data_IF_215311751684
#
_entry.id   IF_215311751684
#
_cell.length_a   1.000
_cell.length_b   1.000
_cell.length_c   1.000
_cell.angle_alpha   90.00
_cell.angle_beta   90.00
_cell.angle_gamma   90.00
#
_symmetry.space_group_name_H-M   'P 1'
#
loop_
_entity.id
_entity.type
_entity.pdbx_description
1 polymer ?
#
# COMPACT_ATOMS: atom_id res chain seq x y z
N UNK A 1 22.47 -24.15 21.22
CA UNK A 1 21.44 -23.08 20.53
C UNK A 1 22.15 -22.56 19.31
N UNK A 2 21.73 -22.44 17.85
CA UNK A 2 22.67 -21.62 16.98
C UNK A 2 22.98 -20.54 17.14
N UNK A 3 24.30 -19.90 17.06
CA UNK A 3 23.96 -18.44 17.66
C UNK A 3 23.71 -17.84 16.51
N UNK A 4 23.81 -18.26 15.56
CA UNK A 4 22.97 -17.43 14.09
C UNK A 4 21.46 -17.40 13.70
N UNK A 5 20.75 -17.73 14.99
CA UNK A 5 19.52 -17.74 14.98
C UNK A 5 18.72 -16.86 15.38
N UNK A 6 18.10 -16.04 14.74
CA UNK A 6 16.84 -14.91 15.25
C UNK A 6 15.88 -15.54 16.31
N UNK A 7 16.22 -14.67 16.99
CA UNK A 7 15.19 -15.42 18.26
C UNK A 7 13.62 -14.90 17.47
N UNK A 8 12.97 -15.07 18.10
CA UNK A 8 11.12 -14.99 18.08
C UNK A 8 11.02 -13.55 18.63
N UNK A 9 11.70 -12.94 19.69
CA UNK A 9 11.47 -11.79 20.08
C UNK A 9 12.34 -10.78 19.66
N UNK A 10 12.92 -10.83 18.73
CA UNK A 10 14.01 -9.82 17.67
C UNK A 10 12.78 -9.94 16.42
N UNK A 11 12.30 -10.80 16.02
CA UNK A 11 10.79 -11.04 14.86
C UNK A 11 9.55 -10.48 15.47
N UNK A 12 9.46 -10.14 16.27
CA UNK A 12 8.33 -9.76 16.77
C UNK A 12 8.38 -7.53 16.87
N UNK A 13 9.77 -7.62 17.81
CA UNK A 13 10.50 -6.22 17.88
C UNK A 13 10.26 -5.49 16.34
N UNK A 14 11.02 -6.44 15.75
CA UNK A 14 11.06 -6.11 14.13
C UNK A 14 9.72 -6.02 13.10
N UNK A 15 8.78 -6.71 13.68
CA UNK A 15 7.14 -6.21 12.96
C UNK A 15 7.01 -5.54 13.62
N UNK A 16 7.17 -5.12 15.03
CA UNK A 16 6.55 -3.67 15.30
C UNK A 16 6.82 -2.58 15.05
N UNK A 17 8.28 -2.52 14.66
CA UNK A 17 8.55 -1.23 13.90
C UNK A 17 8.28 -1.33 12.50
N UNK A 18 8.31 -2.15 11.23
CA UNK A 18 7.92 -2.00 10.28
C UNK A 18 6.78 -1.26 10.38
N UNK A 19 5.61 -2.05 11.55
CA UNK A 19 3.75 -1.40 11.41
C UNK A 19 3.95 -0.21 11.88
N UNK A 20 4.70 0.02 12.77
CA UNK A 20 4.93 1.79 13.11
C UNK A 20 5.44 2.62 12.37
N UNK A 21 6.19 2.47 11.31
CA UNK A 21 7.04 2.82 10.05
C UNK A 21 5.44 3.08 8.82
N UNK A 22 5.13 1.71 8.46
CA UNK A 22 4.38 1.81 6.91
C UNK A 22 2.79 2.07 7.66
N UNK A 23 2.19 1.67 8.69
CA UNK A 23 0.97 2.25 9.02
C UNK A 23 0.39 3.62 9.37
N UNK A 24 1.34 3.94 10.27
CA UNK A 24 0.90 5.61 9.73
C UNK A 24 1.34 6.62 8.98
N UNK A 25 2.12 5.90 8.34
CA UNK A 25 2.77 6.98 7.21
C UNK A 25 1.56 6.96 6.08
N UNK A 26 0.55 5.55 6.09
CA UNK A 26 0.21 5.28 5.20
C UNK A 26 -1.52 6.39 5.46
N UNK A 27 -1.48 6.05 6.58
CA UNK A 27 -2.67 7.09 7.48
C UNK A 27 -2.57 8.26 7.33
N UNK A 28 -1.25 8.83 7.10
CA UNK A 28 -0.94 10.40 7.03
C UNK A 28 -1.21 10.56 5.39
N UNK A 29 -0.64 9.97 4.80
CA UNK A 29 -1.05 9.83 3.25
C UNK A 29 -2.13 10.29 3.18
N UNK A 30 -3.68 9.09 3.61
CA UNK A 30 -5.12 9.30 3.41
C UNK A 30 -5.66 10.51 3.90
N UNK A 31 -5.40 11.16 5.49
CA UNK A 31 -5.39 12.01 5.98
C UNK A 31 -5.30 13.22 5.05
N UNK A 32 -4.42 13.11 4.56
CA UNK A 32 -3.46 14.75 3.92
C UNK A 32 -4.78 14.71 2.42
N UNK A 33 -5.30 13.98 1.46
CA UNK A 33 -6.47 13.58 0.96
C UNK A 33 -7.87 14.39 1.32
N UNK A 34 -7.90 13.65 2.78
CA UNK A 34 -9.03 14.53 3.29
C UNK A 34 -8.96 16.23 3.85
N UNK A 35 -7.95 16.29 4.44
CA UNK A 35 -7.69 17.71 4.79
C UNK A 35 -7.66 18.62 3.75
N UNK A 36 -6.82 17.99 2.51
CA UNK A 36 -6.44 19.32 1.55
C UNK A 36 -7.69 19.50 0.65
N UNK A 37 -9.22 18.65 0.84
CA UNK A 37 -10.04 19.13 0.31
C UNK A 37 -10.38 17.97 -1.22
N UNK A 38 -11.29 17.14 -0.70
CA UNK A 38 -11.69 16.03 -1.77
C UNK A 38 -11.58 16.38 -2.71
N UNK A 39 -12.17 17.56 -3.45
CA UNK A 39 -12.25 17.61 -4.76
C UNK A 39 -11.36 18.57 -5.10
N UNK A 40 -10.05 18.63 -4.82
CA UNK A 40 -8.23 18.61 -5.43
C UNK A 40 -7.94 17.52 -5.38
N UNK A 41 -7.93 16.68 -4.73
CA UNK A 41 -8.21 15.15 -4.98
C UNK A 41 -8.88 14.68 -6.13
N UNK A 42 -10.06 14.90 -6.19
CA UNK A 42 -10.83 14.18 -7.33
C UNK A 42 -10.24 14.84 -8.67
N UNK A 43 -9.33 16.15 -8.93
CA UNK A 43 -8.77 16.87 -10.01
C UNK A 43 -8.01 16.40 -10.58
N UNK A 44 -6.90 15.78 -9.15
CA UNK A 44 -5.72 15.50 -9.18
C UNK A 44 -5.69 13.82 -9.71
N UNK A 45 -6.77 13.03 -9.45
CA UNK A 45 -6.93 11.34 -10.04
C UNK A 45 -7.50 11.31 -11.12
N UNK A 46 -8.55 12.92 -11.71
CA UNK A 46 -9.15 12.96 -12.91
C UNK A 46 -7.63 13.13 -14.51
N UNK A 47 -6.79 14.23 -13.76
CA UNK A 47 -5.68 14.38 -14.34
C UNK A 47 -4.63 13.64 -15.00
N UNK A 48 -4.48 12.62 -13.83
CA UNK A 48 -3.97 11.50 -14.20
C UNK A 48 -4.76 10.25 -14.80
N UNK A 49 -6.08 10.23 -14.91
CA UNK A 49 -6.70 9.69 -16.06
C UNK A 49 -7.52 8.80 -15.41
N UNK A 50 -7.32 8.65 -14.43
CA UNK A 50 -8.99 7.79 -13.08
C UNK A 50 -10.12 8.83 -13.19
N UNK A 51 -11.21 7.63 -13.97
CA UNK A 51 -12.39 8.12 -13.76
C UNK A 51 -13.32 6.89 -13.34
N UNK A 52 -14.48 7.86 -12.74
CA UNK A 52 -14.29 9.10 -12.00
C UNK A 52 -13.75 9.22 -11.12
N UNK A 53 -12.97 10.63 -10.97
CA UNK A 53 -12.28 10.96 -9.94
C UNK A 53 -12.44 11.35 -8.50
N UNK A 54 -13.71 11.14 -8.37
CA UNK A 54 -14.46 11.25 -7.15
C UNK A 54 -14.30 10.19 -6.57
N UNK A 55 -14.43 9.11 -7.09
CA UNK A 55 -14.96 8.10 -6.99
C UNK A 55 -13.35 7.64 -6.01
N UNK A 56 -12.50 7.50 -7.22
CA UNK A 56 -10.98 6.93 -6.84
C UNK A 56 -10.23 7.88 -5.73
N UNK A 57 -11.00 9.34 -5.50
CA UNK A 57 -10.27 9.94 -4.21
C UNK A 57 -11.25 9.37 -2.79
N UNK A 58 -11.86 9.45 -2.95
CA UNK A 58 -12.42 8.62 -1.64
C UNK A 58 -12.43 7.04 -1.69
N UNK A 59 -12.39 6.32 -2.34
CA UNK A 59 -11.22 5.04 -2.33
C UNK A 59 -10.26 4.73 -1.81
N UNK A 60 -9.30 5.76 -2.43
CA UNK A 60 -7.78 5.96 -2.14
C UNK A 60 -7.81 6.40 -0.55
N UNK A 61 -8.66 6.94 -0.02
CA UNK A 61 -8.42 7.89 0.85
C UNK A 61 -8.94 6.81 2.19
N UNK A 62 -10.00 6.18 1.72
CA UNK A 62 -10.48 5.37 2.83
C UNK A 62 -9.70 4.24 2.75
N UNK A 63 -8.63 3.78 2.04
CA UNK A 63 -8.05 2.15 1.94
C UNK A 63 -6.57 2.58 2.55
N UNK A 64 -6.09 3.95 2.11
CA UNK A 64 -5.17 4.87 3.14
C UNK A 64 -4.68 4.31 4.20
N UNK A 65 -6.36 5.03 4.55
CA UNK A 65 -6.86 5.17 5.93
C UNK A 65 -6.75 4.01 7.11
N UNK A 66 -7.77 3.14 6.42
CA UNK A 66 -8.51 1.72 6.68
C UNK A 66 -7.28 0.86 6.86
N UNK A 67 -5.92 0.40 6.24
CA UNK A 67 -4.92 -0.50 5.71
C UNK A 67 -4.12 0.28 6.78
N UNK A 68 -3.65 1.36 6.61
CA UNK A 68 -2.61 1.95 8.08
C UNK A 68 -2.90 1.71 8.79
N UNK A 69 -4.40 2.02 9.52
CA UNK A 69 -4.63 1.88 10.60
C UNK A 69 -4.62 0.26 10.85
N UNK A 70 -4.84 -0.24 10.00
CA UNK A 70 -4.87 -2.18 10.42
C UNK A 70 -3.30 -2.76 10.21
N UNK A 71 -2.31 -2.33 9.49
CA UNK A 71 -1.17 -2.47 9.66
C UNK A 71 -0.23 -2.04 10.87
N UNK A 72 -0.57 -0.67 11.67
CA UNK A 72 -0.72 0.04 12.70
C UNK A 72 -0.85 -1.09 13.99
N UNK A 73 -1.96 -1.66 13.81
CA UNK A 73 -2.88 -3.01 15.03
C UNK A 73 -1.97 -3.69 15.10
N UNK A 74 -1.67 -4.49 13.53
CA UNK A 74 -1.21 -5.74 13.48
C UNK A 74 -2.52 -6.63 13.01
N UNK A 75 -3.55 -5.81 12.34
CA UNK A 75 -5.39 -6.71 11.96
C UNK A 75 -4.96 -6.67 10.87
N UNK A 76 -5.49 -8.32 10.37
CA UNK A 76 -5.29 -8.54 9.07
C UNK A 76 -4.36 -8.59 8.50
N UNK A 77 -3.35 -8.86 8.67
CA UNK A 77 -1.82 -8.28 8.04
C UNK A 77 -1.49 -8.61 7.05
N UNK A 78 -1.69 -10.02 6.33
CA UNK A 78 -1.62 -10.64 5.21
C UNK A 78 -2.70 -9.72 3.95
N UNK A 79 -3.65 -9.66 4.83
CA UNK A 79 -4.78 -8.58 3.69
C UNK A 79 -4.42 -7.03 3.62
N UNK A 80 -4.46 -7.04 4.80
CA UNK A 80 -3.62 -4.92 4.91
C UNK A 80 -2.75 -4.99 3.91
N UNK A 81 -1.69 -5.11 3.72
CA UNK A 81 -0.28 -5.74 3.20
C UNK A 81 -0.92 -5.77 1.33
N UNK A 82 -1.48 -6.65 0.80
CA UNK A 82 -2.48 -6.15 0.38
C UNK A 82 -3.19 -5.39 -0.22
N UNK A 83 -3.53 -4.65 0.18
CA UNK A 83 -3.89 -3.17 0.00
C UNK A 83 -2.56 -1.88 0.20
N UNK A 84 -1.75 -2.02 0.89
CA UNK A 84 -0.74 -1.57 0.35
C UNK A 84 0.15 -2.04 -1.13
N UNK A 85 0.19 -3.24 -1.49
CA UNK A 85 0.55 -3.22 -2.49
C UNK A 85 -0.33 -2.66 -4.04
N UNK A 86 -1.52 -3.05 -3.44
CA UNK A 86 -2.77 -2.45 -4.96
C UNK A 86 -2.44 -0.91 -5.07
N UNK A 87 -2.55 -0.50 -3.62
CA UNK A 87 -2.49 1.28 -3.68
C UNK A 87 -1.47 1.75 -4.27
N UNK A 88 -0.16 1.01 -3.87
CA UNK A 88 1.62 1.39 -4.20
C UNK A 88 1.49 1.57 -6.16
N UNK A 89 0.81 -0.07 -6.31
CA UNK A 89 0.64 -0.47 -7.74
C UNK A 89 0.19 0.52 -8.42
N UNK A 90 -1.17 1.22 -8.02
CA UNK A 90 -2.24 1.77 -8.86
C UNK A 90 -1.27 3.65 -9.14
N UNK A 91 -0.26 3.58 -7.69
CA UNK A 91 0.12 5.00 -8.05
C UNK A 91 2.16 4.94 -8.85
N UNK A 92 2.57 3.62 -8.62
CA UNK A 92 3.72 3.42 -9.79
C UNK A 92 3.36 3.47 -11.25
N UNK A 93 1.86 3.14 -11.40
CA UNK A 93 1.17 2.83 -12.84
C UNK A 93 0.64 4.25 -13.27
N UNK A 94 0.44 5.23 -12.63
CA UNK A 94 -0.29 6.67 -12.64
C UNK A 94 0.70 7.63 -12.24
N UNK A 95 0.76 8.32 -11.31
CA UNK A 95 1.71 9.28 -10.74
C UNK A 95 2.65 9.30 -11.08
N UNK A 96 3.20 8.04 -11.23
CA UNK A 96 5.12 7.86 -11.28
C UNK A 96 5.11 7.61 -12.51
N UNK A 97 4.73 6.80 -13.50
CA UNK A 97 4.39 6.93 -14.62
C UNK A 97 5.48 7.88 -15.75
N UNK A 98 6.60 7.54 -16.18
CA UNK A 98 7.71 7.87 -17.09
C UNK A 98 8.77 9.25 -16.21
N UNK A 99 8.17 8.94 -14.97
CA UNK A 99 9.23 10.03 -13.96
C UNK A 99 10.41 8.89 -13.70
N UNK A 100 10.58 7.75 -14.05
CA UNK A 100 12.06 7.29 -13.82
C UNK A 100 11.91 6.48 -12.25
N UNK A 101 12.92 6.00 -11.84
CA UNK A 101 13.07 5.37 -10.55
C UNK A 101 13.27 6.38 -9.44
N UNK A 102 14.10 7.05 -9.64
CA UNK A 102 14.23 7.84 -8.01
C UNK A 102 13.53 8.95 -7.74
N UNK A 103 13.06 8.88 -6.36
CA UNK A 103 11.94 9.69 -5.63
C UNK A 103 12.15 10.71 -5.86
N UNK A 104 13.30 11.59 -5.52
CA UNK A 104 13.64 13.05 -5.77
C UNK A 104 13.51 13.23 -7.55
N UNK A 105 13.27 12.92 -8.08
CA UNK A 105 12.36 12.86 -9.86
C UNK A 105 11.14 12.85 -9.25
N UNK A 106 10.59 12.25 -8.63
CA UNK A 106 9.34 11.69 -8.61
C UNK A 106 8.87 10.64 -9.19
N UNK A 107 9.89 9.28 -9.03
CA UNK A 107 9.84 8.36 -9.32
C UNK A 107 9.30 7.20 -8.90
N UNK A 108 9.20 5.84 -9.36
CA UNK A 108 8.78 5.07 -8.26
C UNK A 108 9.55 4.29 -7.48
N UNK A 109 10.93 4.48 -7.12
CA UNK A 109 11.46 4.33 -5.91
C UNK A 109 10.64 3.76 -4.66
N UNK A 110 10.03 5.27 -4.05
CA UNK A 110 9.67 5.20 -2.80
C UNK A 110 7.95 3.93 -2.59
N UNK A 111 7.21 3.82 -3.90
CA UNK A 111 5.75 3.20 -3.76
C UNK A 111 6.68 2.27 -4.24
N UNK A 112 7.28 1.36 -5.32
CA UNK A 112 8.09 -0.02 -4.40
C UNK A 112 8.48 -0.23 -3.58
N UNK A 113 9.01 0.26 -3.14
CA UNK A 113 10.18 -0.29 -1.53
C UNK A 113 8.54 -0.46 -0.29
N UNK A 114 7.85 0.73 0.07
CA UNK A 114 6.66 0.85 0.63
C UNK A 114 5.50 -0.83 -0.02
N UNK A 115 5.37 -1.50 -1.11
CA UNK A 115 4.90 -2.39 -1.38
C UNK A 115 5.85 -3.55 -0.85
N UNK A 116 7.26 -3.78 -1.35
CA UNK A 116 7.84 -4.83 -0.94
C UNK A 116 7.84 -5.03 0.80
N UNK A 117 7.94 -4.15 1.34
CA UNK A 117 8.06 -4.15 2.85
C UNK A 117 6.69 -4.39 3.46
N UNK A 118 5.62 -4.27 2.56
CA UNK A 118 4.38 -4.51 2.99
C UNK A 118 4.68 -6.23 2.96
N UNK A 119 4.81 -6.46 2.03
CA UNK A 119 4.94 -7.74 1.21
C UNK A 119 5.88 -8.81 2.37
N UNK A 120 7.29 -8.45 2.95
CA UNK A 120 8.05 -8.82 3.58
C UNK A 120 7.11 -8.61 5.02
N UNK A 121 6.34 -7.58 5.56
CA UNK A 121 5.80 -7.98 6.80
C UNK A 121 4.35 -9.05 6.80
N UNK A 122 3.69 -9.25 5.21
CA UNK A 122 3.01 -10.86 5.55
C UNK A 122 3.73 -11.49 5.82
N UNK A 123 5.05 -11.85 5.13
CA UNK A 123 5.25 -13.26 5.54
C UNK A 123 6.02 -13.47 6.64
N UNK A 124 6.72 -12.13 7.25
CA UNK A 124 7.15 -12.51 8.72
C UNK A 124 6.24 -12.48 9.71
N UNK A 125 5.40 -11.98 9.30
CA UNK A 125 4.05 -11.83 10.47
C UNK A 125 3.83 -10.73 11.02
N UNK A 126 3.01 -10.44 11.71
CA UNK A 126 2.22 -8.86 12.60
C UNK A 126 3.49 -8.69 13.83
N UNK A 127 3.76 -9.77 14.83
CA UNK A 127 4.07 -10.02 16.36
C UNK A 127 3.34 -10.39 16.70
N UNK A 128 3.56 -10.98 18.03
CA UNK A 128 2.85 -10.76 19.57
C UNK A 128 2.41 -9.97 19.44
N UNK A 129 2.88 -8.35 19.26
CA UNK A 129 2.03 -6.98 20.07
C UNK A 129 1.30 -6.90 18.80
N UNK A 130 0.17 -7.66 18.76
CA UNK A 130 -0.72 -7.18 17.24
C UNK A 130 -2.09 -7.70 17.92
N UNK A 131 -3.18 -7.51 17.17
CA UNK A 131 -4.65 -7.85 17.44
C UNK A 131 -4.79 -9.33 17.02
N UNK A 132 -4.12 -9.47 15.42
CA UNK A 132 -3.91 -11.26 15.12
C UNK A 132 -3.71 -11.85 15.91
N UNK A 133 -2.51 -11.88 15.91
CA UNK A 133 -2.01 -12.19 17.79
C UNK A 133 -2.80 -12.42 18.89
N UNK A 134 -3.57 -11.33 19.40
CA UNK A 134 -4.41 -11.54 20.39
C UNK A 134 -5.78 -11.95 20.18
N UNK A 135 -6.17 -12.39 18.81
CA UNK A 135 -7.20 -12.63 17.99
C UNK A 135 -7.32 -14.30 17.49
N UNK A 136 -6.10 -14.85 17.67
CA UNK A 136 -5.52 -16.16 17.42
C UNK A 136 -5.83 -16.35 15.42
N UNK A 137 -5.99 -14.88 14.71
CA UNK A 137 -5.37 -15.22 12.92
C UNK A 137 -4.33 -15.31 13.23
N UNK A 138 -4.01 -16.22 11.90
CA UNK A 138 -2.85 -16.77 11.04
C UNK A 138 -2.88 -16.82 10.03
N UNK A 139 -2.49 -14.96 9.79
CA UNK A 139 -2.86 -14.38 7.97
C UNK A 139 -1.49 -14.18 8.10
N UNK A 140 -0.20 -14.63 8.28
CA UNK A 140 1.44 -14.40 7.60
C UNK A 140 1.90 -15.85 7.27
N UNK A 141 3.22 -15.86 6.49
CA UNK A 141 4.05 -16.36 6.16
C UNK A 141 3.72 -16.22 4.72
N UNK A 142 4.57 -17.17 3.77
CA UNK A 142 4.98 -16.95 2.60
C UNK A 142 3.34 -17.14 1.12
N UNK A 143 2.90 -17.83 2.25
CA UNK A 143 1.37 -17.74 1.43
C UNK A 143 0.73 -16.56 1.27
N UNK A 144 0.93 -15.87 2.26
CA UNK A 144 0.45 -14.54 2.72
C UNK A 144 0.84 -13.50 2.45
N UNK A 145 1.94 -13.94 2.27
CA UNK A 145 2.99 -13.11 1.14
C UNK A 145 2.68 -13.14 -0.30
N UNK A 146 2.80 -14.24 -1.30
CA UNK A 146 2.55 -14.24 -2.22
C UNK A 146 1.34 -14.03 -2.24
N UNK A 147 -0.18 -13.88 -1.60
CA UNK A 147 -1.40 -13.70 -1.57
C UNK A 147 -1.65 -12.13 -1.38
N UNK A 148 -0.66 -11.10 -0.63
CA UNK A 148 -0.64 -10.18 -0.67
C UNK A 148 -0.29 -9.26 -1.63
N UNK A 149 1.42 -9.85 -2.87
CA UNK A 149 1.49 -9.48 -3.57
C UNK A 149 0.96 -9.43 -5.17
N UNK A 150 0.14 -10.79 -5.10
CA UNK A 150 -0.57 -11.08 -6.37
C UNK A 150 -1.93 -10.78 -6.30
N UNK A 151 -2.29 -10.70 -5.16
CA UNK A 151 -3.93 -10.07 -4.95
C UNK A 151 -3.17 -8.33 -5.27
N UNK A 152 -2.68 -7.87 -4.65
CA UNK A 152 -2.68 -6.79 -4.95
C UNK A 152 -2.40 -6.11 -6.15
N UNK A 153 -1.55 -7.12 -7.04
CA UNK A 153 -1.60 -6.59 -8.53
C UNK A 153 -2.45 -6.55 -9.55
N UNK A 154 -2.94 -7.93 -8.73
CA UNK A 154 -4.37 -8.39 -9.45
C UNK A 154 -5.02 -6.97 -9.46
N UNK A 155 -5.63 -6.57 -7.98
CA UNK A 155 -6.94 -5.70 -7.84
C UNK A 155 -6.37 -4.48 -8.54
N UNK A 156 -5.07 -3.88 -8.49
CA UNK A 156 -4.37 -2.87 -9.04
C UNK A 156 -4.84 -2.86 -10.52
N UNK A 157 -4.73 -4.14 -11.42
CA UNK A 157 -4.46 -3.98 -12.53
C UNK A 157 -6.43 -4.19 -13.11
N UNK A 158 -7.14 -4.66 -12.31
CA UNK A 158 -8.38 -4.35 -12.57
C UNK A 158 -9.19 -2.96 -12.13
N UNK A 159 -8.33 -2.54 -11.17
CA UNK A 159 -9.32 -0.93 -11.03
C UNK A 159 -8.36 -0.24 -12.55
N UNK A 160 -7.24 -0.81 -12.66
CA UNK A 160 -6.49 0.05 -13.85
C UNK A 160 -7.63 -0.30 -15.00
N UNK A 161 -7.44 -1.61 -15.35
CA UNK A 161 -8.53 -1.80 -16.88
C UNK A 161 -10.03 -0.99 -16.98
N UNK A 162 -10.57 -0.91 -15.47
CA UNK A 162 -12.12 -0.35 -15.62
C UNK A 162 -11.81 1.02 -15.62
N UNK A 163 -11.12 1.57 -15.26
CA UNK A 163 -11.34 2.93 -14.74
C UNK A 163 -9.68 4.04 -15.07
N UNK A 164 -8.74 3.39 -15.64
CA UNK A 164 -7.54 4.19 -16.26
C UNK A 164 -8.06 4.70 -17.77
N UNK A 165 -7.80 5.60 -18.25
CA UNK A 165 -8.33 6.62 -19.30
C UNK A 165 -7.50 7.46 -19.62
N UNK A 166 -5.90 7.56 -19.76
CA UNK A 166 -5.07 8.85 -20.24
C UNK A 166 -5.54 9.70 -20.83
N UNK A 167 -5.65 10.97 -21.17
CA UNK A 167 -5.84 11.66 -22.47
C UNK A 167 -4.32 11.51 -23.52
N UNK A 168 -4.64 10.60 -24.63
CA UNK A 168 -3.83 10.69 -25.87
C UNK A 168 -3.73 12.43 -26.16
N UNK A 169 -2.27 12.44 -25.93
CA UNK A 169 -1.70 14.20 -26.41
C UNK A 169 -1.68 13.96 -27.91
N UNK A 170 -2.02 13.12 -28.86
CA UNK A 170 -1.81 12.48 -30.12
C UNK A 170 -3.12 13.04 -30.91
N UNK A 171 -3.24 14.55 -30.45
CA UNK A 171 -4.34 15.58 -31.41
C UNK A 171 -3.69 16.88 -31.82
N UNK A 172 -2.78 17.33 -31.55
CA UNK A 172 -1.97 18.64 -32.19
C UNK A 172 -0.51 18.18 -32.53
N UNK A 173 -0.15 17.57 -33.45
CA UNK A 173 1.05 17.54 -34.44
C UNK A 173 0.39 16.93 -35.59
#
# INVERSE_FOLDING_TARGET
MDPTAISTTELDVASLVLRLALGPMLVLHGLNKVRGGLSGTEKWFASLGLRPGWLHARVAAATEIGAGVFVTLGLLTGLSAMAFVGLMTVAALTDHRGKGYFIFKGGAEYVVLVAMVAVGLAVVGPGRWSLDSALGLDLAGIGWGAVALVGGLAAAAALLATSYRPQNTRSNA
#
